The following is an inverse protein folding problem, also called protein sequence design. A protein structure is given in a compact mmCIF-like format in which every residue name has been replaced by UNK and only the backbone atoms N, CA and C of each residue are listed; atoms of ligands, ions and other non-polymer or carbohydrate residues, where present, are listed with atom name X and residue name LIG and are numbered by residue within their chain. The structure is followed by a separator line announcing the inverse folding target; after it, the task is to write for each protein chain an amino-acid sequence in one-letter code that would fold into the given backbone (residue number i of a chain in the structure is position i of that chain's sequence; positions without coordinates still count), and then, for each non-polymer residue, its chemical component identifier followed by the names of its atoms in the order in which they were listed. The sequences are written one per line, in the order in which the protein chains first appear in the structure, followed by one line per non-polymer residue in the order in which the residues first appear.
data_IF_231155055542
#
_entry.id   IF_231155055542
#
_cell.length_a   1.000
_cell.length_b   1.000
_cell.length_c   1.000
_cell.angle_alpha   90.00
_cell.angle_beta   90.00
_cell.angle_gamma   90.00
#
_symmetry.space_group_name_H-M   'P 1'
#
loop_
_entity.id
_entity.type
_entity.pdbx_description
1 polymer ?
#
# COMPACT_ATOMS: atom_id res chain seq x y z
N UNK A 1 20.54 55.36 4.13
CA UNK A 1 20.79 54.70 3.32
C UNK A 1 21.43 53.91 2.74
N UNK A 2 21.47 52.84 2.40
CA UNK A 2 20.78 51.59 1.93
C UNK A 2 19.99 50.84 2.29
N UNK A 3 18.87 50.10 1.91
CA UNK A 3 18.15 49.04 2.68
C UNK A 3 17.98 48.22 1.38
N UNK A 4 18.86 46.97 1.98
CA UNK A 4 18.93 45.89 0.70
C UNK A 4 18.03 44.61 1.38
N UNK A 5 16.70 44.93 0.89
CA UNK A 5 15.50 43.57 0.52
C UNK A 5 16.14 42.72 -0.27
N UNK A 6 16.52 41.74 -0.19
CA UNK A 6 16.65 40.50 -0.89
C UNK A 6 15.88 39.14 -0.35
N UNK A 7 14.65 39.30 -0.82
CA UNK A 7 13.98 37.77 -1.15
C UNK A 7 14.23 36.38 -0.57
N UNK A 8 12.95 36.69 0.67
CA UNK A 8 12.84 34.96 1.21
C UNK A 8 12.41 34.34 0.06
N UNK A 9 13.15 33.24 -0.12
CA UNK A 9 12.35 31.96 -1.62
C UNK A 9 11.51 31.30 -0.45
N UNK A 10 9.89 32.17 -0.87
CA UNK A 10 9.34 31.26 -1.14
C UNK A 10 9.09 29.85 -1.35
N UNK A 11 9.15 28.88 -0.82
CA UNK A 11 9.56 27.18 -1.00
C UNK A 11 7.72 26.64 -1.24
N UNK A 12 7.69 27.09 -2.49
CA UNK A 12 6.54 26.57 -2.74
C UNK A 12 6.43 24.71 -2.74
N UNK A 13 5.84 24.16 -1.76
CA UNK A 13 6.08 23.05 -1.70
C UNK A 13 4.41 22.23 -2.83
N UNK A 14 5.89 22.38 -3.97
CA UNK A 14 4.88 20.99 -4.95
C UNK A 14 4.63 19.45 -4.30
N UNK A 15 3.87 19.12 -4.18
CA UNK A 15 3.51 17.51 -4.20
C UNK A 15 4.23 17.09 -5.52
N UNK A 16 4.67 15.87 -4.73
CA UNK A 16 5.64 15.15 -5.38
C UNK A 16 5.00 14.78 -6.19
N UNK A 17 4.89 14.69 -7.49
CA UNK A 17 4.14 13.88 -8.72
C UNK A 17 4.28 12.72 -8.74
N UNK A 18 3.14 12.37 -8.81
CA UNK A 18 2.23 10.87 -8.95
C UNK A 18 3.65 9.90 -10.17
N UNK A 19 4.51 9.67 -10.64
CA UNK A 19 5.51 9.11 -11.36
C UNK A 19 7.14 9.62 -11.47
N UNK A 20 7.49 10.27 -10.66
CA UNK A 20 8.83 10.61 -10.58
C UNK A 20 9.76 9.76 -10.42
N UNK A 21 9.09 8.36 -9.13
CA UNK A 21 10.18 7.39 -8.44
C UNK A 21 9.98 6.11 -9.48
N UNK A 22 11.32 6.46 -9.83
CA UNK A 22 11.71 5.40 -11.04
C UNK A 22 12.41 3.89 -10.19
N UNK A 23 12.44 3.21 -10.76
CA UNK A 23 13.19 2.39 -10.05
C UNK A 23 12.96 0.54 -10.10
N UNK A 24 12.56 -0.35 -9.20
CA UNK A 24 12.62 -1.41 -9.79
C UNK A 24 11.95 -2.15 -7.94
N UNK A 25 10.88 -2.63 -8.15
CA UNK A 25 10.10 -3.30 -7.02
C UNK A 25 10.71 -4.85 -7.62
N UNK A 26 11.94 -5.51 -6.24
CA UNK A 26 12.30 -6.81 -6.01
C UNK A 26 10.55 -7.40 -4.47
N UNK A 27 10.58 -9.01 -5.27
CA UNK A 27 10.17 -9.93 -4.54
C UNK A 27 11.40 -10.82 -4.32
N UNK A 28 11.09 -11.18 -2.84
CA UNK A 28 12.42 -12.12 -2.56
C UNK A 28 11.33 -13.21 -2.72
N UNK A 29 12.33 -14.69 -1.62
CA UNK A 29 11.75 -15.74 -1.46
C UNK A 29 11.15 -16.23 -0.41
N UNK A 30 10.96 -14.85 0.55
CA UNK A 30 9.92 -14.74 1.44
C UNK A 30 8.12 -14.43 1.02
N UNK A 31 8.71 -13.56 0.25
CA UNK A 31 7.39 -12.88 -0.57
C UNK A 31 7.26 -11.36 -0.19
N UNK A 32 8.32 -10.66 0.44
CA UNK A 32 8.80 -9.70 0.62
C UNK A 32 9.05 -8.91 -0.40
N UNK A 33 8.40 -7.40 -0.48
CA UNK A 33 8.69 -6.56 -1.72
C UNK A 33 9.57 -5.18 -1.03
N UNK A 34 10.36 -4.88 -1.54
CA UNK A 34 11.49 -4.16 -1.72
C UNK A 34 11.52 -2.81 -2.93
N UNK A 35 11.51 -2.24 -2.64
CA UNK A 35 11.32 -0.85 -3.40
C UNK A 35 13.12 -0.58 -3.81
N UNK A 36 13.74 -0.62 -4.89
CA UNK A 36 15.55 0.32 -5.32
C UNK A 36 15.04 1.42 -6.22
N UNK A 37 15.45 2.50 -5.89
CA UNK A 37 15.62 3.56 -6.55
C UNK A 37 16.13 3.61 -8.00
N UNK A 38 17.65 2.52 -8.02
CA UNK A 38 18.84 2.13 -9.69
C UNK A 38 18.72 0.80 -9.12
N UNK A 39 18.72 0.24 -10.44
CA UNK A 39 19.73 -1.23 -11.11
C UNK A 39 20.71 -1.72 -10.02
N UNK A 40 21.70 -0.57 -9.83
CA UNK A 40 23.01 -0.70 -9.05
C UNK A 40 22.38 -1.15 -7.43
N UNK A 41 21.45 -0.10 -6.27
CA UNK A 41 20.95 -0.60 -5.79
C UNK A 41 20.49 -2.30 -5.33
N UNK A 42 19.34 -2.10 -6.38
CA UNK A 42 18.78 -3.68 -6.12
C UNK A 42 20.45 -4.53 -6.79
N UNK A 43 20.84 -4.95 -6.91
CA UNK A 43 22.28 -5.51 -7.31
C UNK A 43 23.31 -5.60 -6.64
N UNK A 44 23.24 -4.40 -5.58
CA UNK A 44 23.89 -4.64 -4.33
C UNK A 44 23.47 -5.53 -2.98
N UNK A 45 21.80 -5.26 -3.24
CA UNK A 45 21.23 -6.32 -2.05
C UNK A 45 21.35 -7.67 -2.15
N UNK A 46 21.62 -8.28 -3.65
CA UNK A 46 21.21 -9.49 -4.06
C UNK A 46 22.82 -10.33 -3.68
N UNK A 47 22.78 -11.31 -3.39
CA UNK A 47 23.69 -12.17 -3.27
C UNK A 47 23.74 -13.08 -4.55
N UNK A 48 22.50 -13.60 -4.73
CA UNK A 48 22.50 -15.08 -5.69
C UNK A 48 20.82 -14.90 -6.59
N UNK A 49 21.46 -15.23 -7.96
CA UNK A 49 19.71 -14.99 -8.95
C UNK A 49 18.74 -15.39 -8.36
N UNK A 50 18.57 -16.76 -7.16
CA UNK A 50 17.16 -16.98 -6.59
C UNK A 50 16.70 -16.34 -5.54
N UNK A 51 17.53 -15.73 -5.11
CA UNK A 51 16.59 -14.57 -3.79
C UNK A 51 15.65 -13.83 -4.56
N UNK A 52 15.68 -13.30 -5.59
CA UNK A 52 14.29 -12.20 -6.19
C UNK A 52 13.40 -13.37 -6.87
N UNK A 53 12.59 -13.63 -6.69
CA UNK A 53 11.22 -14.56 -7.56
C UNK A 53 10.63 -13.51 -8.73
N UNK A 54 10.92 -12.26 -8.04
CA UNK A 54 9.96 -11.13 -9.11
C UNK A 54 10.70 -10.25 -8.81
N UNK A 55 11.14 -9.53 -10.03
CA UNK A 55 11.73 -8.03 -10.15
C UNK A 55 10.79 -7.38 -11.38
N UNK A 56 10.17 -6.09 -10.92
CA UNK A 56 9.53 -5.24 -11.20
C UNK A 56 9.58 -4.24 -12.07
N UNK A 57 9.76 -3.68 -13.43
CA UNK A 57 10.02 -1.94 -13.45
C UNK A 57 8.80 -1.25 -13.30
N UNK A 58 8.64 0.02 -13.60
CA UNK A 58 7.91 1.00 -13.02
C UNK A 58 6.78 0.87 -14.45
N UNK A 59 6.95 0.84 -15.52
CA UNK A 59 6.18 -0.22 -16.53
C UNK A 59 5.58 -1.31 -16.64
N UNK A 60 5.62 -2.08 -15.74
CA UNK A 60 5.49 -3.49 -15.48
C UNK A 60 5.98 -4.65 -15.92
N UNK A 61 7.00 -4.05 -16.63
CA UNK A 61 8.47 -5.38 -17.22
C UNK A 61 9.05 -5.56 -16.12
N UNK A 62 8.98 -7.24 -16.53
CA UNK A 62 9.66 -8.27 -15.36
C UNK A 62 11.03 -8.31 -15.71
N UNK A 63 11.92 -8.49 -14.65
CA UNK A 63 13.65 -8.41 -15.18
C UNK A 63 13.67 -9.86 -14.35
N UNK A 64 14.96 -10.54 -14.33
CA UNK A 64 15.45 -11.27 -13.48
C UNK A 64 16.64 -11.07 -13.44
N UNK A 65 17.93 -11.69 -12.25
CA UNK A 65 18.72 -11.76 -12.04
C UNK A 65 19.39 -12.89 -12.83
N UNK A 66 21.13 -12.74 -13.67
CA UNK A 66 21.89 -13.30 -13.72
C UNK A 66 23.21 -13.53 -12.82
N UNK A 67 23.94 -14.66 -13.14
CA UNK A 67 25.33 -14.49 -13.00
C UNK A 67 26.10 -14.45 -13.75
N UNK A 68 27.19 -14.02 -13.99
CA UNK A 68 27.96 -14.52 -15.03
C UNK A 68 29.27 -15.30 -13.94
N UNK A 69 30.29 -15.36 -15.60
CA UNK A 69 31.36 -16.62 -14.81
C UNK A 69 32.13 -16.10 -13.98
N UNK A 70 32.44 -14.34 -13.50
CA UNK A 70 33.32 -14.35 -13.05
C UNK A 70 32.10 -13.96 -11.10
N UNK A 71 31.22 -14.37 -11.13
CA UNK A 71 29.97 -13.95 -9.91
C UNK A 71 29.41 -12.88 -10.05
N UNK A 72 29.53 -12.12 -10.73
CA UNK A 72 28.70 -10.82 -10.87
C UNK A 72 27.55 -10.86 -11.26
N UNK A 73 26.57 -10.25 -10.34
CA UNK A 73 25.15 -10.28 -10.51
C UNK A 73 25.01 -9.15 -11.44
N UNK A 74 23.95 -9.28 -12.97
CA UNK A 74 23.45 -8.39 -13.49
C UNK A 74 21.58 -8.67 -13.70
N UNK A 75 21.14 -7.37 -14.50
CA UNK A 75 19.97 -7.37 -14.47
C UNK A 75 19.34 -8.02 -16.34
N UNK A 76 18.52 -9.01 -15.73
CA UNK A 76 18.33 -9.27 -17.70
C UNK A 76 18.10 -7.84 -18.33
N UNK A 77 17.58 -8.03 -19.62
CA UNK A 77 16.72 -7.30 -20.24
C UNK A 77 15.44 -7.54 -19.68
N UNK A 78 14.51 -6.34 -20.08
CA UNK A 78 13.09 -6.67 -20.12
C UNK A 78 12.50 -8.06 -20.52
N UNK A 79 11.67 -8.64 -19.96
CA UNK A 79 11.68 -9.81 -19.90
C UNK A 79 9.81 -9.94 -20.82
N UNK A 80 9.13 -8.74 -20.81
CA UNK A 80 7.54 -8.15 -20.87
C UNK A 80 7.08 -8.62 -19.84
N UNK A 81 6.08 -7.72 -19.79
CA UNK A 81 5.36 -7.77 -18.63
C UNK A 81 4.82 -8.87 -17.65
N UNK A 82 5.38 -8.33 -16.52
CA UNK A 82 4.55 -9.42 -15.29
C UNK A 82 3.74 -9.53 -15.34
N UNK A 83 3.13 -10.86 -14.94
CA UNK A 83 1.65 -11.72 -14.77
C UNK A 83 0.80 -10.44 -13.44
N UNK A 84 -0.05 -9.92 -14.49
CA UNK A 84 -0.41 -8.60 -13.03
C UNK A 84 -1.68 -9.43 -12.02
N UNK A 85 -2.06 -10.49 -12.27
CA UNK A 85 -2.94 -10.96 -11.39
C UNK A 85 -2.13 -11.65 -10.19
N UNK A 86 -1.42 -12.39 -10.50
CA UNK A 86 -0.30 -13.08 -9.31
C UNK A 86 0.38 -11.91 -8.51
N UNK A 87 0.98 -10.75 -9.37
CA UNK A 87 1.49 -9.66 -8.67
C UNK A 87 0.70 -9.20 -7.32
N UNK A 88 -0.46 -8.80 -7.97
CA UNK A 88 -2.04 -8.21 -6.92
C UNK A 88 -2.00 -9.51 -5.92
N UNK A 89 -1.94 -10.62 -6.45
CA UNK A 89 -2.40 -11.58 -4.64
C UNK A 89 -1.13 -11.62 -3.84
N UNK A 90 0.02 -11.50 -4.82
CA UNK A 90 1.04 -11.76 -4.12
C UNK A 90 1.72 -10.85 -3.09
N UNK A 91 0.69 -9.05 -3.49
CA UNK A 91 0.97 -7.95 -2.39
C UNK A 91 0.35 -8.24 -1.60
N UNK A 92 -1.30 -8.59 -2.17
CA UNK A 92 -2.03 -8.63 -0.89
C UNK A 92 -2.24 -9.63 -0.04
N UNK A 93 -1.26 -10.85 0.08
CA UNK A 93 -0.82 -11.80 0.91
C UNK A 93 0.71 -11.07 1.66
N UNK A 94 1.31 -10.10 1.04
CA UNK A 94 2.44 -9.53 2.16
C UNK A 94 1.72 -8.74 3.01
N UNK A 95 0.99 -7.98 2.55
CA UNK A 95 0.31 -6.87 3.40
C UNK A 95 -0.64 -7.55 4.39
N UNK A 96 -1.17 -8.76 4.38
CA UNK A 96 -1.76 -9.55 5.11
C UNK A 96 -1.06 -9.99 6.10
N UNK A 97 -0.07 -10.37 5.88
CA UNK A 97 0.82 -11.48 6.41
C UNK A 97 2.11 -10.63 7.30
N UNK A 98 2.19 -9.40 7.17
CA UNK A 98 3.03 -8.24 7.75
C UNK A 98 2.48 -7.03 7.70
N UNK A 99 1.51 -7.06 8.37
CA UNK A 99 0.62 -5.70 8.59
C UNK A 99 1.87 -4.35 9.57
N UNK A 100 2.54 -4.82 10.07
CA UNK A 100 3.48 -3.47 10.69
C UNK A 100 4.55 -2.98 9.32
N UNK A 101 5.14 -4.43 8.33
CA UNK A 101 6.01 -3.52 7.48
C UNK A 101 4.79 -3.29 6.28
N UNK A 102 4.01 -3.44 6.22
CA UNK A 102 3.13 -2.83 5.21
C UNK A 102 2.16 -1.88 5.95
N UNK A 103 2.38 -0.55 6.62
CA UNK A 103 1.18 -0.57 7.79
C UNK A 103 -0.33 0.25 6.52
N UNK A 104 0.17 1.13 5.15
CA UNK A 104 -0.62 1.49 4.18
C UNK A 104 -1.28 0.40 3.31
N UNK A 105 -2.81 0.77 3.45
CA UNK A 105 -3.78 -0.45 2.90
C UNK A 105 -4.56 0.82 1.53
N UNK A 106 -3.93 0.62 0.49
CA UNK A 106 -4.62 1.52 -0.50
C UNK A 106 -6.16 0.91 -1.14
N UNK A 107 -6.92 1.51 -1.31
CA UNK A 107 -7.97 1.00 -2.32
C UNK A 107 -6.71 0.51 -3.77
N UNK A 108 -7.44 -1.01 -4.11
CA UNK A 108 -6.47 -1.21 -5.42
C UNK A 108 -7.52 -0.97 -6.50
N UNK A 109 -7.02 0.09 -7.06
CA UNK A 109 -7.39 0.36 -8.94
C UNK A 109 -7.86 -0.87 -9.47
N UNK A 110 -8.83 -1.02 -10.47
CA UNK A 110 -9.19 -1.85 -10.77
C UNK A 110 -8.17 -2.65 -12.18
N UNK A 111 -6.88 -1.22 -12.48
CA UNK A 111 -6.11 -1.60 -13.82
C UNK A 111 -4.26 -2.12 -13.47
N UNK A 112 -3.89 -2.17 -14.25
CA UNK A 112 -2.41 -2.32 -14.01
C UNK A 112 -1.49 -1.32 -14.02
N UNK A 113 -1.43 -0.32 -14.56
CA UNK A 113 -0.48 0.70 -14.39
C UNK A 113 -1.44 1.62 -12.99
N UNK A 114 -2.19 1.33 -12.38
CA UNK A 114 -2.56 1.96 -11.10
C UNK A 114 -2.00 1.17 -9.82
N UNK A 115 -2.37 -0.16 -9.96
CA UNK A 115 -1.73 -0.98 -8.99
C UNK A 115 0.07 -1.13 -9.07
N UNK A 116 0.70 -0.68 -9.80
CA UNK A 116 2.06 -0.22 -10.11
C UNK A 116 2.17 1.01 -9.42
N UNK A 117 1.33 2.10 -9.73
CA UNK A 117 1.52 3.41 -9.41
C UNK A 117 1.20 3.35 -7.90
N UNK A 118 0.26 3.25 -7.27
CA UNK A 118 0.12 2.54 -5.63
C UNK A 118 1.04 1.87 -4.90
N UNK A 119 1.53 0.78 -5.86
CA UNK A 119 2.78 -0.03 -5.01
C UNK A 119 4.47 0.30 -4.63
N UNK A 120 4.40 1.26 -5.47
CA UNK A 120 5.99 2.16 -5.65
C UNK A 120 5.84 2.95 -4.67
N UNK A 121 4.56 4.02 -4.63
CA UNK A 121 4.03 4.82 -3.93
C UNK A 121 4.28 4.31 -2.66
N UNK A 122 3.54 2.97 -2.34
CA UNK A 122 2.95 2.94 -0.64
C UNK A 122 4.42 2.35 -0.39
N UNK A 123 5.14 1.66 -1.19
CA UNK A 123 6.62 1.39 -1.06
C UNK A 123 7.78 2.64 -0.60
N UNK A 124 7.69 3.61 -1.38
CA UNK A 124 8.42 4.71 -0.95
C UNK A 124 8.33 5.81 0.01
N UNK A 125 6.99 5.33 0.95
CA UNK A 125 6.69 5.76 1.80
C UNK A 125 6.92 5.00 3.48
N UNK A 126 6.16 4.01 2.55
CA UNK A 126 6.65 2.92 4.23
C UNK A 126 7.93 2.61 4.74
N UNK A 127 8.93 2.68 3.31
CA UNK A 127 10.39 2.53 3.74
C UNK A 127 11.36 4.16 3.59
N UNK A 128 10.53 4.92 3.68
CA UNK A 128 10.71 6.07 3.86
C UNK A 128 12.19 6.73 3.62
N UNK A 129 12.55 6.66 2.06
CA UNK A 129 13.52 6.91 1.43
C UNK A 129 14.16 7.70 1.68
N UNK A 130 13.22 8.69 1.72
CA UNK A 130 13.64 10.23 2.36
C UNK A 130 12.36 10.74 3.10
N UNK A 131 12.72 11.33 3.99
CA UNK A 131 11.64 12.19 5.23
C UNK A 131 10.42 13.08 4.14
N UNK A 132 9.38 12.57 4.06
CA UNK A 132 8.18 13.22 3.06
C UNK A 132 7.30 13.74 4.80
N UNK A 133 6.71 15.17 4.19
CA UNK A 133 5.60 16.04 5.02
C UNK A 133 4.12 15.00 4.78
N UNK A 134 3.88 14.73 5.98
CA UNK A 134 2.22 14.22 6.05
C UNK A 134 1.40 15.14 6.11
N UNK A 135 0.17 15.57 5.76
CA UNK A 135 -0.95 16.22 6.67
C UNK A 135 -1.72 15.20 7.74
N UNK A 136 -1.56 15.69 9.11
CA UNK A 136 -2.61 14.62 10.17
C UNK A 136 -3.34 15.63 10.82
N UNK A 137 -4.77 15.34 10.91
CA UNK A 137 -5.47 16.50 11.43
C UNK A 137 -6.25 15.33 12.66
N UNK A 138 -5.68 15.93 13.40
CA UNK A 138 -6.27 15.25 15.01
C UNK A 138 -6.99 15.93 15.80
N UNK A 139 -8.68 15.63 16.30
CA UNK A 139 -8.80 16.43 16.89
C UNK A 139 -9.41 17.74 16.09
N UNK A 140 -9.14 18.42 15.25
CA UNK A 140 -9.85 19.57 14.61
C UNK A 140 -8.09 20.39 14.67
N UNK A 141 -7.18 19.32 15.24
CA UNK A 141 -5.52 20.49 14.80
C UNK A 141 -4.60 19.64 13.56
N UNK A 142 -4.60 19.92 12.75
CA UNK A 142 -4.20 19.89 11.99
C UNK A 142 -2.26 19.70 12.29
N UNK A 143 -1.48 18.99 11.85
CA UNK A 143 0.09 18.56 11.70
C UNK A 143 0.46 18.30 10.71
N UNK A 144 1.82 18.45 11.01
CA UNK A 144 2.46 17.77 9.73
C UNK A 144 3.70 16.99 9.97
N UNK A 145 3.18 15.60 10.64
CA UNK A 145 4.56 14.58 10.70
C UNK A 145 5.29 13.95 9.10
N UNK A 146 6.61 13.69 9.70
CA UNK A 146 7.50 13.51 8.40
C UNK A 146 7.20 12.46 8.15
N UNK A 147 6.86 11.03 9.29
CA UNK A 147 6.95 9.78 8.71
C UNK A 147 5.73 9.34 9.24
N UNK A 148 5.55 8.09 9.09
CA UNK A 148 4.47 6.95 9.77
C UNK A 148 4.89 6.79 11.20
N UNK A 149 5.69 6.70 11.30
CA UNK A 149 6.37 6.40 13.18
C UNK A 149 5.52 7.55 13.29
N UNK A 150 6.51 8.69 13.39
CA UNK A 150 5.79 10.04 14.33
C UNK A 150 4.43 10.16 14.16
N UNK A 151 3.66 9.51 13.08
CA UNK A 151 2.11 9.99 13.06
C UNK A 151 1.32 8.55 14.20
N UNK A 152 1.65 7.22 14.47
CA UNK A 152 1.73 6.28 15.07
C UNK A 152 1.91 6.82 16.32
N UNK A 153 3.20 7.68 16.78
CA UNK A 153 3.58 7.92 18.00
C UNK A 153 2.63 8.79 18.58
N UNK A 154 1.54 9.59 18.31
CA UNK A 154 0.77 10.58 17.92
C UNK A 154 -0.97 10.15 18.58
N UNK A 155 -1.00 8.65 18.31
CA UNK A 155 -2.20 7.61 18.26
C UNK A 155 -2.39 7.19 19.28
N UNK A 156 -2.33 7.93 20.68
CA UNK A 156 -2.03 7.16 21.68
C UNK A 156 -3.18 6.52 22.60
N UNK A 157 -4.67 7.01 21.85
CA UNK A 157 -5.67 6.55 22.68
C UNK A 157 -6.81 6.02 21.53
N UNK A 158 -8.26 5.44 21.72
CA UNK A 158 -8.67 5.31 20.86
C UNK A 158 -9.15 6.05 20.25
N UNK A 159 -9.74 6.98 20.84
CA UNK A 159 -10.48 8.48 20.50
C UNK A 159 -10.04 9.14 19.05
N UNK A 160 -8.09 8.81 19.74
CA UNK A 160 -7.98 9.55 18.11
C UNK A 160 -7.47 9.30 17.06
N UNK A 161 -7.25 7.88 17.36
CA UNK A 161 -6.97 6.91 16.06
C UNK A 161 -8.80 7.04 15.66
N UNK A 162 -9.88 6.97 15.45
CA UNK A 162 -10.87 7.13 15.45
C UNK A 162 -11.61 8.51 14.38
N UNK A 163 -10.80 9.57 15.37
CA UNK A 163 -10.91 10.46 14.89
C UNK A 163 -10.06 11.46 13.65
N UNK A 164 -8.72 10.46 13.70
CA UNK A 164 -7.57 11.04 12.97
C UNK A 164 -8.03 10.99 11.42
N UNK A 165 -7.20 11.47 10.62
CA UNK A 165 -7.38 11.83 9.02
C UNK A 165 -5.85 11.81 9.09
N UNK A 166 -5.17 11.17 8.03
CA UNK A 166 -4.05 11.54 7.61
C UNK A 166 -4.15 11.40 6.29
N UNK A 167 -3.12 12.69 5.73
CA UNK A 167 -3.10 12.41 4.30
C UNK A 167 -1.23 12.36 3.83
N UNK A 168 -1.17 11.35 3.15
CA UNK A 168 0.02 11.08 2.46
C UNK A 168 0.56 12.30 1.34
N UNK A 169 1.82 12.40 0.90
CA UNK A 169 2.37 13.16 -0.27
C UNK A 169 1.82 13.29 -1.47
N UNK A 170 1.10 11.86 -1.89
CA UNK A 170 0.27 11.89 -3.27
C UNK A 170 -0.88 12.32 -3.08
N UNK A 171 -1.20 12.83 -1.95
CA UNK A 171 -2.91 12.97 -2.14
C UNK A 171 -3.73 12.06 -1.68
N UNK A 172 -3.28 10.91 -1.30
CA UNK A 172 -4.56 10.05 -0.89
C UNK A 172 -4.78 10.03 1.00
N UNK A 173 -5.74 9.99 0.93
CA UNK A 173 -6.42 10.33 2.33
C UNK A 173 -6.75 9.05 3.00
N UNK A 174 -5.83 8.66 4.67
CA UNK A 174 -6.61 7.59 5.02
C UNK A 174 -6.77 7.55 6.69
N UNK A 175 -7.43 6.48 6.74
CA UNK A 175 -7.84 6.31 8.16
C UNK A 175 -7.00 5.19 9.06
N UNK A 176 -6.08 5.79 10.40
CA UNK A 176 -5.85 5.05 11.16
C UNK A 176 -6.85 3.32 11.55
N UNK A 177 -6.18 2.71 11.70
CA UNK A 177 -7.07 1.51 12.41
C UNK A 177 -5.96 0.27 13.30
N UNK A 178 -6.43 0.24 14.13
CA UNK A 178 -5.40 -0.93 15.12
C UNK A 178 -6.33 -2.29 14.76
N UNK A 179 -4.91 -3.06 14.40
CA UNK A 179 -5.18 -4.49 14.06
C UNK A 179 -4.47 -5.34 14.37
N UNK A 180 -4.94 -6.59 14.86
CA UNK A 180 -4.12 -7.57 15.75
C UNK A 180 -2.61 -7.35 14.77
N UNK A 181 -1.18 -7.83 15.33
CA UNK A 181 -0.31 -8.12 14.59
C UNK A 181 -0.19 -9.44 14.65
N UNK A 182 -0.45 -10.05 13.25
CA UNK A 182 -0.54 -11.49 12.97
C UNK A 182 0.99 -11.60 12.03
N UNK A 183 1.56 -12.89 12.66
CA UNK A 183 2.96 -12.89 11.55
C UNK A 183 4.19 -12.55 12.06
N UNK A 184 5.13 -13.37 12.61
CA UNK A 184 6.20 -14.58 11.84
C UNK A 184 7.57 -14.15 12.17
N UNK A 185 7.66 -12.51 12.81
CA UNK A 185 9.61 -12.38 12.92
C UNK A 185 9.90 -11.64 14.04
N UNK A 186 8.93 -11.10 14.63
CA UNK A 186 8.50 -9.73 16.01
C UNK A 186 8.38 -10.32 17.01
N UNK A 187 9.35 -10.19 17.73
CA UNK A 187 9.41 -10.30 19.43
C UNK A 187 8.05 -9.75 20.48
N UNK A 188 7.17 -9.59 19.89
CA UNK A 188 5.75 -8.73 20.28
C UNK A 188 4.41 -9.62 19.45
N UNK A 189 4.63 -10.85 20.08
CA UNK A 189 3.07 -11.88 20.47
C UNK A 189 1.82 -11.38 20.58
N UNK A 190 1.83 -10.56 21.17
CA UNK A 190 0.80 -9.75 21.76
C UNK A 190 0.42 -7.90 21.51
N UNK A 191 1.21 -7.42 20.57
CA UNK A 191 0.88 -5.88 20.03
C UNK A 191 -0.11 -6.02 19.03
N UNK A 192 -1.03 -5.25 19.00
CA UNK A 192 -1.40 -4.27 18.14
C UNK A 192 -0.62 -3.07 17.15
N UNK A 193 -0.82 -3.51 16.00
CA UNK A 193 -0.02 -2.73 14.94
C UNK A 193 -1.40 -1.83 14.28
N UNK A 194 -1.14 -0.26 14.11
CA UNK A 194 -1.82 0.65 13.73
C UNK A 194 -1.56 0.29 11.96
N UNK A 195 -2.38 0.08 10.92
CA UNK A 195 -2.80 0.34 9.71
C UNK A 195 -3.47 1.34 9.25
N UNK A 196 -3.05 1.77 7.89
CA UNK A 196 -3.87 3.24 7.43
C UNK A 196 -4.40 2.91 6.13
N UNK A 197 -6.19 2.76 6.70
CA UNK A 197 -6.44 2.09 5.72
C UNK A 197 -7.17 3.65 5.16
N UNK A 198 -6.91 3.53 2.93
CA UNK A 198 -7.52 4.67 2.30
C UNK A 198 -8.88 4.74 2.63
N UNK A 199 -9.45 6.09 2.42
CA UNK A 199 -11.07 6.39 2.67
C UNK A 199 -10.77 6.86 1.43
N UNK A 200 -11.82 6.51 0.41
CA UNK A 200 -12.43 7.40 -1.02
C UNK A 200 -12.72 8.72 -0.76
N UNK A 201 -12.10 9.59 -1.78
CA UNK A 201 -12.34 10.94 -1.98
C UNK A 201 -14.39 11.17 -1.75
N UNK A 202 -14.70 10.42 -2.71
CA UNK A 202 -16.60 10.58 -2.48
C UNK A 202 -16.99 10.27 -0.89
N UNK A 203 -16.37 9.15 0.06
CA UNK A 203 -16.61 8.65 1.45
C UNK A 203 -16.54 10.34 2.31
N UNK A 204 -15.42 10.88 2.44
CA UNK A 204 -14.96 11.84 3.09
C UNK A 204 -15.81 13.36 2.42
N UNK A 205 -16.14 13.67 1.47
CA UNK A 205 -17.38 15.03 1.00
C UNK A 205 -19.00 14.77 2.17
N UNK A 206 -19.30 13.34 2.93
CA UNK A 206 -20.32 13.36 3.20
C UNK A 206 -20.36 13.76 4.64
N UNK A 207 -19.03 14.00 5.00
CA UNK A 207 -18.81 13.91 6.46
C UNK A 207 -18.43 15.79 7.31
N UNK A 208 -17.91 16.52 6.04
CA UNK A 208 -17.31 17.46 6.34
C UNK A 208 -18.73 18.56 6.12
N UNK A 209 -20.00 18.46 5.59
CA UNK A 209 -20.69 18.71 5.33
C UNK A 209 -22.16 18.50 6.32
N UNK A 210 -21.86 18.02 7.64
CA UNK A 210 -23.06 17.03 8.06
C UNK A 210 -23.47 17.97 9.64
N UNK A 211 -22.91 19.16 9.65
CA UNK A 211 -23.96 20.01 10.84
C UNK A 211 -24.78 21.15 10.45
N UNK A 212 -25.85 20.28 9.81
CA UNK A 212 -27.16 20.94 9.20
C UNK A 212 -28.33 19.81 9.04
N UNK A 213 -29.42 19.36 9.70
CA UNK A 213 -30.45 18.70 9.43
C UNK A 213 -30.32 17.01 9.55
N UNK A 214 -31.21 16.75 10.60
CA UNK A 214 -31.62 15.35 10.79
C UNK A 214 -32.48 14.49 10.13
N UNK A 215 -32.88 13.63 10.11
CA UNK A 215 -33.87 12.44 9.18
C UNK A 215 -33.73 12.10 8.26
N UNK A 216 -33.31 10.92 8.13
CA UNK A 216 -33.81 9.42 7.68
C UNK A 216 -32.77 8.42 7.53
N UNK A 217 -33.65 7.53 8.38
CA UNK A 217 -32.89 6.32 8.66
C UNK A 217 -33.79 5.23 7.36
N UNK A 218 -32.46 4.38 6.90
CA UNK A 218 -33.30 2.86 6.61
C UNK A 218 -31.68 2.65 5.84
N UNK A 219 -30.73 1.60 6.50
CA UNK A 219 -31.14 0.03 6.49
C UNK A 219 -30.63 -0.45 5.25
N UNK A 220 -29.44 -1.21 4.70
CA UNK A 220 -29.66 -2.02 4.06
C UNK A 220 -28.10 -3.14 5.21
N UNK A 221 -28.53 -4.29 5.53
CA UNK A 221 -27.78 -5.55 6.38
C UNK A 221 -27.73 -6.35 4.88
N UNK A 222 -26.60 -6.72 4.47
CA UNK A 222 -26.21 -8.52 4.68
C UNK A 222 -26.96 -9.02 2.99
N UNK A 223 -26.54 -9.58 2.16
CA UNK A 223 -25.69 -10.91 2.28
C UNK A 223 -25.06 -11.19 0.58
N UNK A 224 -24.18 -12.50 1.06
CA UNK A 224 -23.29 -12.75 0.00
C UNK A 224 -23.27 -14.42 0.69
N UNK A 225 -23.80 -14.93 -0.15
CA UNK A 225 -23.87 -16.71 0.30
C UNK A 225 -24.87 -16.80 -1.00
N UNK A 226 -23.81 -17.30 -2.02
CA UNK A 226 -24.75 -17.72 -3.38
C UNK A 226 -23.98 -19.10 -3.24
N UNK A 227 -24.23 -20.14 -2.48
CA UNK A 227 -23.87 -21.68 -3.13
C UNK A 227 -25.06 -22.17 -4.20
N UNK A 228 -23.73 -22.95 -5.38
CA UNK A 228 -24.90 -23.39 -6.44
C UNK A 228 -25.59 -24.69 -6.01
N UNK A 229 -27.16 -24.72 -6.81
CA UNK A 229 -27.94 -25.59 -6.38
C UNK A 229 -27.58 -26.70 -7.90
N UNK A 230 -27.03 -28.03 -7.13
CA UNK A 230 -27.16 -28.90 -8.59
C UNK A 230 -28.75 -29.41 -8.68
N UNK A 231 -28.90 -29.32 -10.05
CA UNK A 231 -30.16 -29.90 -10.01
C UNK A 231 -30.18 -30.91 -10.94
N UNK A 232 -30.90 -31.82 -10.53
CA UNK A 232 -32.07 -33.07 -11.45
C UNK A 232 -30.98 -34.58 -12.08
N UNK A 233 -30.91 -35.15 -11.10
CA UNK A 233 -30.96 -37.10 -11.91
C UNK A 233 -32.50 -37.61 -11.75
N UNK A 234 -33.04 -38.12 -12.27
CA UNK A 234 -34.15 -39.04 -12.51
C UNK A 234 -33.53 -39.96 -12.46
N UNK A 235 -34.36 -41.13 -11.25
CA UNK A 235 -34.60 -42.67 -11.38
C UNK A 235 -35.28 -43.06 -12.50
N UNK A 236 -35.09 -44.26 -13.03
CA UNK A 236 -35.89 -45.69 -13.48
C UNK A 236 -35.77 -46.97 -11.87
N UNK A 237 -36.66 -47.15 -11.58
CA UNK A 237 -37.64 -47.46 -11.78
C UNK A 237 -37.68 -49.33 -12.12
N UNK A 238 -38.20 -49.55 -11.11
CA UNK A 238 -38.63 -51.25 -10.58
C UNK A 238 -39.68 -51.49 -11.20
N UNK A 239 -39.96 -52.62 -12.36
CA UNK A 239 -41.15 -53.90 -12.11
C UNK A 239 -40.07 -55.04 -13.46
N UNK A 240 -40.05 -56.20 -12.69
CA UNK A 240 -41.17 -57.32 -12.11
C UNK A 240 -41.85 -57.91 -13.53
N UNK A 241 -41.20 -59.05 -13.99
CA UNK A 241 -41.79 -60.14 -14.18
C UNK A 241 -40.26 -60.90 -14.70
#
# INVERSE_FOLDING_TARGET
MEVGEKLVPEGSGGLPQAGQHRGYVAVDDAGEFTLYPTSAALLNDFEYVGQAICIVGRDGSGFRLLQDADRQLSLTTALGPVDFSWLRQAWLKAQRHNPGEYPLRRFYPAGRETLLACMFETLYLEHAMEPVQWNCVLDGQETHPVSLQDIDGRLTSKSLVERARVQDPFGHLYRPVRVPARGARGHNRHGKVTIFVEIPAAADAGRLSGQTTATAASAMTLAYSGLPTVTGMPAPGVAGS
#
